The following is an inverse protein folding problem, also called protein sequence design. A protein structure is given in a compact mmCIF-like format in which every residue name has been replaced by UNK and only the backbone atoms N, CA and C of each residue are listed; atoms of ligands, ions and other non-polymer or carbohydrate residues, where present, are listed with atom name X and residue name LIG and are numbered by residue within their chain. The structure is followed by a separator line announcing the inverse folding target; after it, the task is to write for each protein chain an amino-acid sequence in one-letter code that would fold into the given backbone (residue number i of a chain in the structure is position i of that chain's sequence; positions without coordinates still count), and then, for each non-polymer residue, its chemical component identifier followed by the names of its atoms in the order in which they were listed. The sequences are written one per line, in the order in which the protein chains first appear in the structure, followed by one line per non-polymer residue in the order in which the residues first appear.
data_IF_555259751968
#
_entry.id   IF_555259751968
#
_cell.length_a   1.000
_cell.length_b   1.000
_cell.length_c   1.000
_cell.angle_alpha   90.00
_cell.angle_beta   90.00
_cell.angle_gamma   90.00
#
_symmetry.space_group_name_H-M   'P 1'
#
loop_
_entity.id
_entity.type
_entity.pdbx_description
1 polymer ?
#
# COMPACT_ATOMS: atom_id res chain seq x y z
N UNK A 1 9.34 19.48 -32.13
CA UNK A 1 9.24 18.03 -32.09
C UNK A 1 8.70 17.26 -31.01
N UNK A 2 8.07 17.05 -30.28
CA UNK A 2 7.65 16.07 -29.33
C UNK A 2 8.19 14.25 -30.12
N UNK A 3 9.76 14.52 -29.61
CA UNK A 3 9.87 12.75 -29.66
C UNK A 3 8.73 12.03 -29.25
N UNK A 4 8.28 11.08 -29.95
CA UNK A 4 6.88 9.99 -29.70
C UNK A 4 7.64 9.26 -28.04
N UNK A 5 6.57 8.99 -27.65
CA UNK A 5 6.69 8.00 -26.79
C UNK A 5 7.99 6.37 -26.63
N UNK A 6 8.91 6.42 -26.33
CA UNK A 6 9.81 5.29 -26.97
C UNK A 6 9.90 3.95 -26.04
N UNK A 7 9.47 2.61 -26.28
CA UNK A 7 9.11 1.67 -25.51
C UNK A 7 9.99 0.52 -25.77
N UNK A 8 10.65 0.38 -24.73
CA UNK A 8 11.71 -0.84 -24.00
C UNK A 8 10.96 -1.79 -23.13
N UNK A 9 11.62 -2.82 -23.68
CA UNK A 9 11.60 -4.19 -22.71
C UNK A 9 12.55 -4.95 -22.39
N UNK A 10 12.68 -4.72 -20.90
CA UNK A 10 14.19 -5.05 -20.33
C UNK A 10 13.72 -7.14 -20.07
N UNK A 11 14.36 -8.19 -19.67
CA UNK A 11 14.06 -8.99 -19.91
C UNK A 11 15.29 -10.01 -19.36
N UNK A 12 15.58 -10.70 -18.20
CA UNK A 12 16.47 -10.99 -17.71
C UNK A 12 16.89 -12.63 -18.17
N UNK A 13 18.71 -12.78 -18.97
CA UNK A 13 19.03 -14.08 -19.65
C UNK A 13 18.36 -14.89 -18.87
N UNK A 14 18.46 -15.94 -19.80
CA UNK A 14 17.64 -17.72 -18.93
C UNK A 14 18.33 -17.72 -17.99
N UNK A 15 19.85 -17.92 -17.71
CA UNK A 15 20.51 -18.22 -17.28
C UNK A 15 20.29 -17.21 -15.23
N UNK A 16 19.94 -16.25 -15.74
CA UNK A 16 20.01 -14.87 -14.36
C UNK A 16 17.91 -14.93 -14.05
N UNK A 17 17.16 -15.63 -14.74
CA UNK A 17 15.77 -15.45 -14.65
C UNK A 17 15.27 -16.14 -13.42
N UNK A 18 15.67 -15.81 -12.05
CA UNK A 18 15.52 -16.49 -11.02
C UNK A 18 13.84 -16.30 -10.86
N UNK A 19 13.64 -15.29 -10.69
CA UNK A 19 12.38 -14.85 -10.27
C UNK A 19 10.91 -15.64 -11.86
N UNK A 20 11.07 -15.53 -12.84
CA UNK A 20 10.42 -16.18 -13.79
C UNK A 20 10.47 -17.88 -13.23
N UNK A 21 11.44 -18.08 -12.82
CA UNK A 21 11.32 -19.65 -12.56
C UNK A 21 10.81 -20.25 -11.40
N UNK A 22 11.51 -19.37 -10.68
CA UNK A 22 10.24 -19.37 -8.82
C UNK A 22 8.52 -19.12 -9.13
N UNK A 23 8.59 -18.41 -9.81
CA UNK A 23 6.90 -18.33 -10.04
C UNK A 23 6.29 -19.33 -11.17
N UNK A 24 6.99 -19.78 -12.36
CA UNK A 24 6.88 -20.79 -12.77
C UNK A 24 6.24 -21.91 -12.02
N UNK A 25 7.27 -22.42 -10.66
CA UNK A 25 7.10 -23.48 -10.10
C UNK A 25 6.38 -23.21 -9.39
N UNK A 26 6.07 -22.19 -8.81
CA UNK A 26 4.84 -21.86 -7.84
C UNK A 26 3.25 -22.30 -8.88
N UNK A 27 3.68 -21.75 -9.73
CA UNK A 27 1.97 -21.80 -10.25
C UNK A 27 2.01 -23.16 -10.49
N UNK A 28 3.05 -24.16 -11.28
CA UNK A 28 2.64 -25.25 -11.55
C UNK A 28 2.24 -26.28 -10.48
N UNK A 29 3.19 -26.01 -9.49
CA UNK A 29 2.94 -27.19 -8.07
C UNK A 29 1.77 -26.56 -7.10
N UNK A 30 1.52 -25.05 -6.77
CA UNK A 30 0.23 -24.23 -5.80
C UNK A 30 -1.01 -24.51 -6.50
N UNK A 31 -0.77 -24.22 -8.24
CA UNK A 31 -1.90 -24.12 -8.35
C UNK A 31 -2.07 -25.16 -9.71
N UNK A 32 -1.40 -26.35 -9.59
CA UNK A 32 -2.02 -27.11 -10.77
C UNK A 32 -1.62 -27.49 -12.25
N UNK A 33 -0.79 -25.97 -12.42
CA UNK A 33 -0.67 -25.91 -13.85
C UNK A 33 0.34 -26.19 -14.64
N UNK A 34 0.04 -27.72 -15.03
CA UNK A 34 0.99 -28.58 -15.62
C UNK A 34 0.81 -28.45 -17.14
N UNK A 35 -0.08 -27.27 -17.54
CA UNK A 35 0.34 -27.35 -18.46
C UNK A 35 1.40 -26.07 -19.34
N UNK A 36 1.15 -25.39 -17.96
CA UNK A 36 2.30 -24.09 -18.19
C UNK A 36 4.24 -24.58 -18.79
N UNK A 37 4.03 -24.38 -19.84
CA UNK A 37 6.23 -25.29 -19.87
C UNK A 37 6.59 -23.93 -19.99
N UNK A 38 6.47 -22.84 -19.67
CA UNK A 38 7.61 -21.75 -19.38
C UNK A 38 6.65 -20.50 -18.93
N UNK A 39 7.48 -19.60 -18.41
CA UNK A 39 7.40 -18.21 -17.75
C UNK A 39 8.31 -17.31 -18.06
N UNK A 40 7.97 -16.31 -18.79
CA UNK A 40 9.00 -15.04 -19.29
C UNK A 40 8.62 -14.06 -18.28
N UNK A 41 9.30 -13.08 -17.72
CA UNK A 41 8.74 -11.97 -17.03
C UNK A 41 9.96 -11.32 -17.63
N UNK A 42 8.90 -9.96 -17.82
CA UNK A 42 10.02 -8.54 -18.27
C UNK A 42 9.45 -7.32 -18.05
N UNK A 43 10.54 -6.22 -17.73
CA UNK A 43 9.81 -4.95 -17.57
C UNK A 43 9.80 -3.95 -18.67
N UNK A 44 8.47 -3.42 -18.76
CA UNK A 44 8.36 -2.73 -19.90
C UNK A 44 8.43 -1.04 -19.40
N UNK A 45 9.49 -0.59 -20.22
CA UNK A 45 9.20 1.17 -20.08
C UNK A 45 8.28 1.61 -21.04
N UNK A 46 7.73 2.84 -21.03
CA UNK A 46 7.57 3.88 -21.98
C UNK A 46 8.32 5.09 -21.39
N UNK A 47 8.26 5.72 -21.96
CA UNK A 47 9.85 6.91 -21.80
C UNK A 47 8.95 8.33 -23.31
N UNK A 48 9.20 9.00 -22.22
CA UNK A 48 9.11 10.65 -23.68
C UNK A 48 9.94 11.30 -22.44
N UNK A 49 10.78 12.18 -23.30
CA UNK A 49 11.39 13.51 -22.82
C UNK A 49 13.30 13.49 -23.32
N UNK A 50 12.96 12.37 -23.90
CA UNK A 50 14.29 12.17 -24.43
C UNK A 50 15.02 11.87 -25.33
N UNK A 51 16.46 12.58 -26.16
CA UNK A 51 16.86 12.83 -27.40
C UNK A 51 17.42 11.82 -27.76
N UNK A 52 17.59 10.88 -29.33
CA UNK A 52 18.36 9.48 -29.32
C UNK A 52 19.18 9.40 -28.61
N UNK A 53 20.40 10.15 -28.39
CA UNK A 53 21.66 9.67 -27.67
C UNK A 53 21.55 9.98 -25.73
N UNK A 54 20.62 10.40 -25.50
CA UNK A 54 20.09 10.46 -24.35
C UNK A 54 19.30 9.26 -24.02
N UNK A 55 18.52 8.67 -24.85
CA UNK A 55 17.70 6.95 -25.09
C UNK A 55 18.41 6.02 -24.39
N UNK A 56 19.58 5.81 -25.93
CA UNK A 56 20.59 5.28 -25.75
C UNK A 56 21.37 4.93 -24.62
N UNK A 57 21.79 5.82 -23.54
CA UNK A 57 22.60 6.13 -22.38
C UNK A 57 21.55 5.27 -21.37
N UNK A 58 19.98 5.96 -21.38
CA UNK A 58 19.63 5.71 -20.45
C UNK A 58 18.89 3.93 -20.50
N UNK A 59 18.44 3.54 -21.94
CA UNK A 59 19.11 1.66 -22.20
C UNK A 59 19.75 1.07 -21.65
N UNK A 60 21.10 1.61 -21.59
CA UNK A 60 22.91 1.14 -20.81
C UNK A 60 23.09 1.13 -19.74
N UNK A 61 22.49 1.97 -19.10
CA UNK A 61 22.81 2.69 -17.92
C UNK A 61 21.39 2.44 -16.45
N UNK A 62 20.75 2.73 -17.18
CA UNK A 62 19.30 2.93 -16.33
C UNK A 62 18.34 1.74 -16.37
N UNK A 63 18.19 1.09 -17.52
CA UNK A 63 16.83 0.51 -17.61
C UNK A 63 17.11 -0.82 -17.09
N UNK A 64 18.61 -0.91 -17.69
CA UNK A 64 19.48 -2.79 -17.79
C UNK A 64 20.64 -2.77 -17.81
N UNK A 65 20.84 -4.00 -16.86
CA UNK A 65 22.60 -4.28 -16.44
C UNK A 65 22.78 -5.32 -17.98
N UNK A 66 23.44 -4.49 -19.01
CA UNK A 66 23.46 -5.57 -20.08
C UNK A 66 24.47 -7.22 -19.68
N UNK A 67 25.53 -6.98 -18.87
CA UNK A 67 26.07 -8.50 -18.91
C UNK A 67 24.52 -9.73 -18.30
N UNK A 68 23.91 -9.39 -17.55
CA UNK A 68 22.93 -10.04 -17.08
C UNK A 68 20.97 -9.91 -18.12
N UNK A 69 20.91 -8.91 -18.44
CA UNK A 69 19.49 -8.45 -19.23
C UNK A 69 19.29 -8.29 -20.61
N UNK A 70 18.48 -8.79 -21.87
CA UNK A 70 18.61 -8.54 -22.74
C UNK A 70 17.54 -7.34 -23.16
N UNK A 71 17.58 -6.61 -23.89
CA UNK A 71 16.83 -5.03 -24.68
C UNK A 71 16.01 -5.79 -25.64
N UNK A 72 14.71 -5.48 -25.52
CA UNK A 72 14.30 -5.70 -26.94
C UNK A 72 13.28 -4.22 -27.17
N UNK A 73 13.05 -3.53 -28.63
CA UNK A 73 12.85 -2.36 -28.55
C UNK A 73 11.06 -2.45 -29.24
N UNK A 74 10.09 -1.77 -28.74
CA UNK A 74 8.86 -1.79 -29.38
C UNK A 74 7.92 -2.44 -29.65
N UNK A 75 8.02 -3.95 -29.86
CA UNK A 75 7.42 -5.10 -30.20
C UNK A 75 7.92 -6.41 -29.45
N UNK A 76 7.39 -6.97 -28.77
CA UNK A 76 8.18 -8.12 -28.23
C UNK A 76 7.66 -9.39 -29.12
N UNK A 77 8.77 -10.50 -29.13
CA UNK A 77 8.52 -11.36 -29.71
C UNK A 77 8.05 -12.35 -29.43
N UNK A 78 6.58 -13.16 -29.54
CA UNK A 78 5.56 -14.09 -28.90
C UNK A 78 5.38 -15.24 -30.20
N UNK A 79 5.35 -16.52 -29.66
CA UNK A 79 4.89 -17.34 -30.32
C UNK A 79 3.24 -17.46 -30.32
N UNK A 80 2.51 -18.27 -30.92
CA UNK A 80 1.41 -18.42 -30.87
C UNK A 80 0.69 -18.88 -29.99
N UNK A 81 1.37 -19.69 -29.12
CA UNK A 81 0.40 -20.05 -28.01
C UNK A 81 1.17 -19.36 -26.59
N UNK A 82 1.50 -18.42 -27.09
CA UNK A 82 2.04 -17.64 -25.99
C UNK A 82 0.84 -16.91 -25.05
N UNK A 83 0.46 -17.01 -24.34
CA UNK A 83 -0.37 -15.96 -23.65
C UNK A 83 0.60 -14.48 -22.85
N UNK A 84 0.03 -13.31 -23.32
CA UNK A 84 0.52 -12.49 -22.63
C UNK A 84 -0.12 -11.44 -21.85
N UNK A 85 0.20 -10.82 -20.58
CA UNK A 85 -0.65 -9.94 -20.10
C UNK A 85 0.67 -9.12 -19.00
N UNK A 86 0.27 -7.97 -18.71
CA UNK A 86 0.95 -7.12 -18.06
C UNK A 86 0.19 -6.68 -16.56
N UNK A 87 1.36 -6.20 -15.29
CA UNK A 87 0.37 -5.33 -14.47
C UNK A 87 1.71 -4.03 -14.14
N UNK A 88 0.77 -3.03 -13.71
CA UNK A 88 1.06 -1.72 -13.70
C UNK A 88 0.58 -1.70 -12.18
N UNK A 89 1.06 -0.42 -11.44
CA UNK A 89 0.37 -0.20 -9.87
C UNK A 89 -0.77 0.89 -10.45
N UNK A 90 -1.41 1.03 -9.42
CA UNK A 90 -2.57 1.48 -9.41
C UNK A 90 -2.24 2.84 -9.80
N UNK A 91 -3.10 3.93 -10.62
CA UNK A 91 -2.70 5.21 -10.53
C UNK A 91 -2.65 6.06 -9.20
N UNK A 92 -1.59 6.92 -8.98
CA UNK A 92 -1.31 7.72 -7.52
C UNK A 92 -0.37 6.80 -6.49
N UNK A 93 -0.51 5.35 -6.86
CA UNK A 93 0.61 4.34 -6.21
C UNK A 93 2.00 4.96 -6.59
N UNK A 94 3.00 5.17 -5.48
CA UNK A 94 4.40 5.36 -5.59
C UNK A 94 5.43 4.01 -6.57
N UNK A 95 5.37 4.38 -7.45
CA UNK A 95 6.22 3.55 -8.60
C UNK A 95 7.81 3.67 -8.56
N UNK A 96 8.58 3.04 -7.04
CA UNK A 96 9.97 2.82 -7.13
C UNK A 96 10.83 3.22 -8.23
N UNK A 97 10.55 2.18 -9.43
CA UNK A 97 11.23 1.72 -10.78
C UNK A 97 10.98 2.73 -11.38
N UNK A 98 9.77 3.46 -11.75
CA UNK A 98 9.96 4.96 -12.47
C UNK A 98 10.36 5.77 -11.90
N UNK A 99 10.47 6.65 -10.65
CA UNK A 99 10.84 7.42 -10.19
C UNK A 99 12.61 7.04 -9.90
N UNK A 100 13.06 5.88 -9.74
CA UNK A 100 14.57 5.87 -9.96
C UNK A 100 15.05 6.04 -11.40
N UNK A 101 14.40 5.18 -12.17
CA UNK A 101 14.70 5.94 -13.60
C UNK A 101 14.70 7.11 -14.21
N UNK A 102 13.98 7.78 -13.66
CA UNK A 102 13.60 9.33 -13.72
C UNK A 102 14.62 9.99 -13.42
N UNK A 103 15.04 9.92 -12.09
CA UNK A 103 16.20 10.81 -11.32
C UNK A 103 17.34 10.46 -11.78
N UNK A 104 17.66 9.09 -12.29
CA UNK A 104 19.23 8.81 -12.89
C UNK A 104 19.28 9.31 -13.86
N UNK A 105 18.04 9.16 -15.04
CA UNK A 105 18.33 10.06 -16.55
C UNK A 105 18.96 11.28 -16.01
N UNK A 106 18.17 12.04 -15.11
CA UNK A 106 18.32 13.33 -15.01
C UNK A 106 19.57 13.71 -14.76
N UNK A 107 19.99 12.89 -13.92
CA UNK A 107 21.38 13.05 -13.46
C UNK A 107 22.84 12.59 -14.48
N UNK A 108 22.50 11.77 -15.64
CA UNK A 108 23.53 11.20 -16.28
C UNK A 108 23.13 12.58 -17.49
N UNK A 109 21.82 13.17 -17.36
CA UNK A 109 21.35 13.76 -18.58
C UNK A 109 21.82 15.23 -18.44
N UNK A 110 21.47 15.42 -17.19
CA UNK A 110 22.26 16.91 -16.54
C UNK A 110 20.45 17.78 -17.11
N UNK A 111 19.37 17.36 -17.44
CA UNK A 111 18.39 18.34 -18.06
C UNK A 111 17.35 17.76 -16.83
N UNK A 112 16.50 17.99 -17.52
CA UNK A 112 14.73 17.97 -17.02
C UNK A 112 14.77 16.42 -16.72
N UNK A 113 13.89 16.56 -15.90
CA UNK A 113 13.35 15.01 -15.62
C UNK A 113 12.32 14.55 -16.72
N UNK A 114 12.56 12.84 -17.20
CA UNK A 114 11.78 12.65 -18.14
C UNK A 114 10.66 11.96 -17.30
N UNK A 115 9.63 11.47 -18.03
CA UNK A 115 8.58 10.65 -17.86
C UNK A 115 8.62 9.24 -18.32
N UNK A 116 8.70 8.69 -16.84
CA UNK A 116 8.98 6.97 -17.30
C UNK A 116 7.36 6.17 -16.68
N UNK A 117 6.71 5.35 -17.49
CA UNK A 117 5.69 4.40 -16.89
C UNK A 117 6.34 3.24 -17.01
N UNK A 118 6.21 2.27 -16.22
CA UNK A 118 6.62 0.81 -15.83
C UNK A 118 5.65 0.06 -15.76
N UNK A 119 5.19 -1.41 -16.70
CA UNK A 119 4.68 -1.97 -16.38
C UNK A 119 5.30 -4.05 -16.17
N UNK A 120 5.26 -4.38 -15.69
CA UNK A 120 5.77 -6.02 -15.68
C UNK A 120 5.04 -6.86 -16.49
N UNK A 121 5.99 -6.97 -17.56
CA UNK A 121 4.88 -8.40 -18.61
C UNK A 121 5.23 -9.42 -18.25
N UNK A 122 4.18 -10.27 -18.24
CA UNK A 122 4.51 -12.32 -17.72
C UNK A 122 4.04 -12.65 -19.68
N UNK A 123 5.13 -13.26 -20.09
CA UNK A 123 4.92 -14.49 -21.14
C UNK A 123 4.10 -16.33 -20.63
N UNK A 124 3.18 -16.71 -20.61
CA UNK A 124 3.03 -17.76 -20.19
C UNK A 124 2.98 -18.80 -22.01
N UNK A 125 4.21 -19.17 -21.57
CA UNK A 125 4.08 -20.62 -22.98
C UNK A 125 3.08 -21.69 -22.37
N UNK A 126 2.41 -22.35 -22.94
CA UNK A 126 1.64 -23.79 -23.09
C UNK A 126 0.09 -23.47 -23.20
N UNK A 127 -0.52 -24.36 -23.50
CA UNK A 127 -1.80 -24.47 -23.60
C UNK A 127 -2.67 -24.69 -22.47
N UNK A 128 -3.06 -23.31 -22.24
CA UNK A 128 -3.81 -22.88 -21.25
C UNK A 128 -5.43 -22.58 -21.63
N UNK A 129 -6.22 -22.59 -20.41
CA UNK A 129 -7.47 -22.46 -21.04
C UNK A 129 -7.71 -21.33 -19.99
N UNK A 130 -8.68 -20.25 -20.36
CA UNK A 130 -9.11 -18.97 -20.58
C UNK A 130 -9.02 -18.72 -18.57
N UNK A 131 -9.94 -20.05 -18.03
CA UNK A 131 -10.01 -19.94 -16.61
C UNK A 131 -8.35 -19.98 -16.37
N UNK A 132 -7.81 -20.62 -16.91
CA UNK A 132 -6.64 -21.15 -15.97
C UNK A 132 -5.52 -19.64 -16.17
N UNK A 133 -6.03 -19.09 -16.97
CA UNK A 133 -5.02 -17.56 -17.21
C UNK A 133 -5.60 -16.54 -16.30
N UNK A 134 -6.80 -16.74 -15.91
CA UNK A 134 -7.37 -15.67 -15.17
C UNK A 134 -7.10 -15.95 -13.35
N UNK A 135 -7.12 -17.51 -13.32
CA UNK A 135 -6.45 -17.47 -12.22
C UNK A 135 -4.75 -17.13 -11.45
N UNK A 136 -4.14 -17.36 -12.77
CA UNK A 136 -2.66 -16.67 -13.02
C UNK A 136 -2.72 -15.27 -12.87
N UNK A 137 -3.47 -14.57 -13.17
CA UNK A 137 -3.35 -13.26 -13.13
C UNK A 137 -4.20 -12.83 -11.84
N UNK A 138 -4.98 -13.20 -11.22
CA UNK A 138 -5.75 -13.34 -9.96
C UNK A 138 -4.32 -13.38 -8.93
N UNK A 139 -3.61 -14.52 -9.15
CA UNK A 139 -2.67 -15.03 -8.32
C UNK A 139 -1.48 -13.69 -8.43
N UNK A 140 -1.31 -12.79 -9.68
CA UNK A 140 0.01 -12.63 -9.74
C UNK A 140 -0.90 -11.07 -9.61
N UNK A 141 -1.89 -10.49 -9.52
CA UNK A 141 -2.13 -9.12 -9.27
C UNK A 141 -2.83 -8.85 -7.70
N UNK A 142 -2.74 -8.17 -7.26
CA UNK A 142 -2.77 -7.60 -6.07
C UNK A 142 -3.73 -6.44 -6.12
N UNK A 143 -5.08 -6.27 -6.11
CA UNK A 143 -6.12 -5.85 -6.32
C UNK A 143 -5.99 -4.39 -5.55
N UNK A 144 -5.18 -4.45 -4.32
CA UNK A 144 -4.75 -3.19 -3.59
C UNK A 144 -4.38 -2.16 -4.13
N UNK A 145 -2.88 -3.05 -4.58
CA UNK A 145 -1.82 -2.36 -5.26
C UNK A 145 -1.67 -1.88 -6.83
N UNK A 146 -1.98 -2.92 -7.60
CA UNK A 146 -1.95 -3.57 -9.44
C UNK A 146 -3.16 -3.37 -10.04
N UNK A 147 -3.28 -3.49 -11.17
CA UNK A 147 -4.38 -3.61 -12.36
C UNK A 147 -3.52 -4.50 -13.48
N UNK A 148 -4.11 -4.89 -14.21
CA UNK A 148 -3.46 -5.47 -15.63
C UNK A 148 -3.83 -3.72 -16.78
N UNK A 149 -2.27 -4.00 -16.94
CA UNK A 149 -2.00 -2.66 -17.81
C UNK A 149 -2.61 -2.82 -19.17
N UNK A 150 -2.75 -1.82 -19.68
CA UNK A 150 -2.86 -1.95 -21.14
C UNK A 150 -1.75 -2.69 -22.17
N UNK A 151 -1.90 -3.04 -23.10
CA UNK A 151 -1.07 -4.17 -24.26
C UNK A 151 -0.72 -2.59 -24.93
N UNK A 152 -1.65 -1.49 -25.44
CA UNK A 152 -1.49 -0.75 -26.50
C UNK A 152 -0.57 0.16 -26.32
N UNK A 153 0.30 1.07 -26.78
CA UNK A 153 1.03 1.88 -26.80
C UNK A 153 0.45 2.97 -26.14
N UNK A 154 0.37 4.01 -24.93
CA UNK A 154 -0.21 5.11 -24.52
C UNK A 154 0.23 5.63 -25.37
N UNK A 155 -1.11 6.85 -25.91
CA UNK A 155 -1.08 8.75 -26.46
C UNK A 155 -0.10 9.28 -25.55
N UNK A 156 0.02 9.01 -24.74
CA UNK A 156 0.70 10.49 -23.75
C UNK A 156 1.00 9.35 -22.30
N UNK A 157 2.07 9.92 -21.17
CA UNK A 157 2.62 9.61 -20.23
C UNK A 157 2.26 10.38 -18.96
N UNK A 158 2.15 12.07 -19.85
CA UNK A 158 1.57 13.04 -19.36
C UNK A 158 0.27 13.09 -18.36
N UNK A 159 0.66 13.23 -16.77
CA UNK A 159 -0.15 13.07 -15.96
C UNK A 159 -0.76 13.96 -15.79
N UNK A 160 -2.46 14.59 -16.17
CA UNK A 160 -2.96 15.90 -16.19
C UNK A 160 -3.37 15.70 -14.30
N UNK A 161 -2.72 16.62 -13.79
CA UNK A 161 -3.16 16.67 -12.58
C UNK A 161 -4.14 17.85 -12.11
N UNK A 162 -5.36 17.51 -11.79
CA UNK A 162 -6.55 18.21 -11.51
C UNK A 162 -6.46 19.03 -10.54
N UNK A 163 -6.73 20.27 -10.76
CA UNK A 163 -6.80 21.37 -9.41
C UNK A 163 -7.32 20.68 -8.36
N UNK A 164 -6.78 20.62 -7.13
CA UNK A 164 -7.42 20.08 -5.88
C UNK A 164 -8.72 21.18 -5.48
N UNK A 165 -9.86 20.35 -5.17
CA UNK A 165 -10.73 20.92 -4.78
C UNK A 165 -11.04 21.62 -3.39
N UNK A 166 -11.56 22.77 -3.32
CA UNK A 166 -11.49 23.51 -1.83
C UNK A 166 -12.57 22.21 -0.73
N UNK A 167 -11.55 22.70 0.26
CA UNK A 167 -12.20 21.59 1.24
C UNK A 167 -13.46 21.75 2.02
N UNK A 168 -14.35 20.51 1.48
CA UNK A 168 -15.73 20.97 1.86
C UNK A 168 -16.17 21.19 3.64
N UNK A 169 -17.30 22.24 3.79
CA UNK A 169 -17.62 22.53 5.30
C UNK A 169 -18.83 21.41 5.46
N UNK A 170 -19.26 20.56 6.37
CA UNK A 170 -20.11 19.94 6.41
C UNK A 170 -21.69 20.81 7.35
N UNK A 171 -22.10 21.33 5.78
CA UNK A 171 -22.90 21.77 6.29
C UNK A 171 -24.33 21.46 7.40
N UNK A 172 -25.04 21.93 7.88
CA UNK A 172 -26.08 21.51 8.95
C UNK A 172 -25.36 20.77 10.17
N UNK A 173 -24.12 20.66 10.09
CA UNK A 173 -23.43 19.28 11.15
C UNK A 173 -23.79 20.26 12.43
N UNK A 174 -24.11 21.38 13.00
CA UNK A 174 -24.26 22.24 13.84
C UNK A 174 -25.96 22.15 14.55
N UNK A 175 -26.55 21.34 13.40
CA UNK A 175 -28.21 21.60 13.66
C UNK A 175 -29.20 19.86 13.89
N UNK A 176 -27.64 18.91 13.47
CA UNK A 176 -27.82 17.49 13.44
C UNK A 176 -28.43 16.97 14.51
N UNK A 177 -30.03 16.13 14.91
CA UNK A 177 -30.02 15.50 15.94
C UNK A 177 -29.24 14.16 16.14
N UNK A 178 -29.01 13.22 17.55
CA UNK A 178 -28.42 12.44 18.06
C UNK A 178 -28.79 11.01 16.41
N UNK A 179 -29.58 11.22 15.78
CA UNK A 179 -29.57 9.71 14.89
C UNK A 179 -29.24 10.29 13.84
N UNK A 180 -29.00 11.68 13.11
CA UNK A 180 -29.04 12.05 11.91
C UNK A 180 -27.16 12.27 11.97
N UNK A 181 -26.76 12.31 13.39
CA UNK A 181 -25.25 12.56 13.57
C UNK A 181 -24.69 11.08 13.75
N UNK A 182 -25.07 10.20 14.38
CA UNK A 182 -24.82 8.47 14.15
C UNK A 182 -24.98 8.13 12.94
N UNK A 183 -25.82 8.24 11.96
CA UNK A 183 -26.27 7.93 10.65
C UNK A 183 -24.68 9.00 9.86
N UNK A 184 -24.41 9.81 10.16
CA UNK A 184 -23.01 10.79 9.54
C UNK A 184 -21.97 10.48 9.96
N UNK A 185 -22.22 9.77 10.92
CA UNK A 185 -20.76 8.87 11.56
C UNK A 185 -20.25 7.97 10.63
N UNK A 186 -21.64 6.52 10.68
CA UNK A 186 -21.53 5.55 9.82
C UNK A 186 -21.02 5.55 8.79
N UNK A 187 -22.02 6.99 7.69
CA UNK A 187 -21.65 7.12 6.72
C UNK A 187 -20.19 7.71 5.86
N UNK A 188 -19.31 8.07 6.71
CA UNK A 188 -18.15 8.93 6.94
C UNK A 188 -17.36 7.84 7.42
N UNK A 189 -17.65 6.51 7.98
CA UNK A 189 -17.26 5.59 8.35
C UNK A 189 -15.80 6.49 9.42
N UNK A 190 -16.42 6.84 10.28
CA UNK A 190 -15.48 7.17 11.51
C UNK A 190 -15.69 6.34 12.54
N UNK A 191 -13.87 6.34 13.50
CA UNK A 191 -13.84 5.40 14.47
C UNK A 191 -14.28 6.13 15.68
N UNK A 192 -14.06 7.79 15.22
CA UNK A 192 -14.60 8.11 16.91
C UNK A 192 -16.28 7.45 17.47
N UNK A 193 -16.43 7.84 18.45
CA UNK A 193 -17.77 7.41 19.45
C UNK A 193 -18.40 8.52 18.77
N UNK A 194 -19.93 8.22 19.04
CA UNK A 194 -21.04 9.16 18.91
C UNK A 194 -20.41 10.73 19.87
N UNK A 195 -20.77 10.00 20.80
CA UNK A 195 -20.54 10.71 21.94
C UNK A 195 -19.31 11.86 21.70
N UNK A 196 -18.22 11.34 20.77
CA UNK A 196 -17.00 11.87 20.61
C UNK A 196 -17.30 13.31 19.10
N UNK A 197 -18.25 12.75 18.69
CA UNK A 197 -18.82 13.40 17.76
C UNK A 197 -19.66 14.73 17.96
N UNK A 198 -21.07 13.87 19.02
CA UNK A 198 -21.51 15.26 19.92
C UNK A 198 -20.83 16.62 20.84
N UNK A 199 -19.72 15.77 21.20
CA UNK A 199 -18.83 17.03 21.49
C UNK A 199 -18.54 18.03 20.92
N UNK A 200 -18.03 17.28 19.56
CA UNK A 200 -17.14 17.93 18.44
C UNK A 200 -18.12 18.72 17.80
N UNK A 201 -19.59 19.00 18.11
CA UNK A 201 -20.62 19.15 17.35
C UNK A 201 -21.08 20.68 18.49
N UNK A 202 -20.81 20.42 19.81
CA UNK A 202 -21.22 21.79 21.32
C UNK A 202 -19.53 22.05 20.57
N UNK A 203 -18.48 21.70 20.07
CA UNK A 203 -17.92 23.37 19.78
C UNK A 203 -17.81 24.00 19.02
N UNK A 204 -17.84 23.44 17.62
CA UNK A 204 -18.53 23.95 16.26
C UNK A 204 -19.85 24.79 16.64
N UNK A 205 -20.43 24.73 17.37
CA UNK A 205 -21.91 25.29 17.46
C UNK A 205 -21.57 26.81 18.16
N UNK A 206 -20.25 26.51 19.28
CA UNK A 206 -19.67 27.77 19.73
C UNK A 206 -18.83 28.70 19.32
N UNK A 207 -17.95 28.12 18.07
CA UNK A 207 -17.83 28.94 16.76
C UNK A 207 -18.58 29.60 15.82
N UNK A 208 -19.67 29.13 15.44
CA UNK A 208 -21.03 29.94 15.01
C UNK A 208 -20.08 29.38 13.66
N UNK A 209 -20.04 28.03 13.27
CA UNK A 209 -19.37 27.89 11.64
C UNK A 209 -19.75 26.15 11.86
N UNK A 210 -20.03 25.82 10.64
CA UNK A 210 -19.84 24.63 10.39
C UNK A 210 -17.95 23.43 10.44
N UNK A 211 -17.59 22.42 10.99
CA UNK A 211 -16.66 22.11 10.59
C UNK A 211 -16.14 21.69 9.22
N UNK A 212 -15.07 21.94 8.99
CA UNK A 212 -14.58 21.01 7.30
C UNK A 212 -14.38 19.52 7.62
N UNK A 213 -14.65 18.54 6.32
CA UNK A 213 -14.53 17.40 6.82
C UNK A 213 -12.95 16.88 7.17
N UNK A 214 -11.89 17.84 6.85
CA UNK A 214 -10.23 17.43 7.21
C UNK A 214 -10.27 17.92 8.89
N UNK A 215 -11.29 19.03 9.20
CA UNK A 215 -10.90 19.08 10.90
C UNK A 215 -11.38 18.04 11.53
N UNK A 216 -12.68 17.23 11.18
CA UNK A 216 -13.25 15.92 11.83
C UNK A 216 -12.30 14.87 11.55
N UNK A 217 -11.81 14.51 10.43
CA UNK A 217 -10.97 13.52 10.13
C UNK A 217 -9.79 13.84 11.12
N UNK A 218 -9.27 14.50 11.08
CA UNK A 218 -8.06 14.27 11.63
C UNK A 218 -8.12 14.22 13.85
N UNK A 219 -9.36 14.87 13.96
CA UNK A 219 -9.90 14.23 15.33
C UNK A 219 -10.38 12.51 15.03
N UNK A 220 -10.98 12.55 13.80
CA UNK A 220 -11.06 10.97 14.19
C UNK A 220 -9.96 10.11 14.34
N UNK A 221 -8.59 10.56 13.20
CA UNK A 221 -7.53 9.77 13.68
C UNK A 221 -7.32 9.56 15.13
N UNK A 222 -6.98 10.55 15.96
CA UNK A 222 -6.12 10.89 17.33
C UNK A 222 -7.41 10.51 18.24
N UNK A 223 -8.56 10.40 17.83
CA UNK A 223 -9.40 9.93 18.79
C UNK A 223 -9.86 8.42 19.12
N UNK A 224 -9.11 7.80 17.78
CA UNK A 224 -9.45 6.37 17.38
C UNK A 224 -9.25 6.05 18.71
N UNK A 225 -9.14 4.41 19.23
CA UNK A 225 -8.86 3.72 20.11
C UNK A 225 -7.25 3.72 20.23
N UNK A 226 -6.86 3.31 19.07
CA UNK A 226 -5.27 2.83 18.32
C UNK A 226 -4.39 4.65 19.50
N UNK A 227 -4.92 5.05 18.66
CA UNK A 227 -4.20 6.91 18.75
C UNK A 227 -4.42 7.38 20.67
N UNK A 228 -5.64 6.77 21.07
CA UNK A 228 -5.94 7.03 22.51
C UNK A 228 -5.40 6.39 23.36
N UNK A 229 -5.34 4.73 22.95
CA UNK A 229 -4.85 4.08 23.54
C UNK A 229 -5.96 3.44 24.83
N UNK A 230 -7.51 4.00 24.45
CA UNK A 230 -8.76 3.83 25.79
C UNK A 230 -8.81 1.92 25.98
N UNK A 231 -8.47 1.30 25.34
CA UNK A 231 -8.84 0.18 25.68
C UNK A 231 -7.63 -0.07 26.51
N UNK A 232 -6.40 -0.11 26.49
CA UNK A 232 -5.05 -0.38 27.01
C UNK A 232 -5.08 1.00 28.48
N UNK A 233 -5.86 1.78 28.69
CA UNK A 233 -6.23 2.69 29.49
C UNK A 233 -7.36 2.75 30.41
N UNK A 234 -7.81 1.66 29.95
CA UNK A 234 -9.22 1.46 30.96
C UNK A 234 -8.72 0.32 32.42
N UNK A 235 -9.55 1.32 33.14
CA UNK A 235 -9.54 0.57 34.35
C UNK A 235 -10.05 -1.11 34.71
N UNK A 236 -9.18 -1.68 35.30
CA UNK A 236 -9.31 -3.19 35.29
C UNK A 236 -9.66 -3.24 36.73
N UNK A 237 -10.78 -3.23 37.26
CA UNK A 237 -11.66 -3.46 38.68
C UNK A 237 -11.62 -5.02 39.25
N UNK A 238 -11.68 -5.72 38.35
CA UNK A 238 -11.73 -7.18 38.56
C UNK A 238 -10.94 -8.23 37.59
N UNK A 239 -9.97 -8.74 38.22
CA UNK A 239 -9.42 -9.43 37.49
C UNK A 239 -8.84 -10.68 38.09
N UNK A 240 -9.09 -11.81 37.16
CA UNK A 240 -9.70 -13.37 37.38
C UNK A 240 -8.74 -13.88 36.21
N UNK A 241 -7.74 -14.97 36.79
CA UNK A 241 -6.83 -15.87 36.09
C UNK A 241 -7.78 -17.19 35.96
N UNK A 242 -8.03 -17.33 34.81
CA UNK A 242 -8.89 -19.19 34.88
C UNK A 242 -7.83 -19.89 35.14
N UNK A 243 -8.38 -21.22 34.84
CA UNK A 243 -7.20 -22.00 35.09
C UNK A 243 -7.10 -22.78 34.70
N UNK A 244 -5.67 -23.29 33.82
CA UNK A 244 -5.32 -23.71 32.20
C UNK A 244 -3.83 -23.91 32.45
N UNK A 245 -3.52 -24.61 31.07
CA UNK A 245 -1.76 -24.70 31.55
C UNK A 245 -0.55 -23.34 31.32
N UNK A 246 -1.12 -22.63 31.26
CA UNK A 246 -0.65 -21.20 31.40
C UNK A 246 -0.78 -20.33 32.82
N UNK A 247 -1.71 -20.64 33.61
CA UNK A 247 -2.24 -19.95 34.87
C UNK A 247 -1.16 -20.04 35.76
N UNK A 248 -0.32 -20.87 36.14
CA UNK A 248 0.59 -20.14 37.47
C UNK A 248 1.50 -19.52 36.54
N UNK A 249 2.17 -19.48 35.39
CA UNK A 249 3.16 -18.26 34.95
C UNK A 249 2.42 -17.23 34.52
N UNK A 250 1.08 -16.87 34.32
CA UNK A 250 0.74 -15.75 34.33
C UNK A 250 0.17 -15.05 35.83
N UNK A 251 -0.49 -15.86 36.44
CA UNK A 251 -0.39 -15.87 38.52
C UNK A 251 0.75 -14.69 38.90
N UNK A 252 1.69 -15.66 38.95
CA UNK A 252 3.06 -15.09 39.22
C UNK A 252 3.83 -14.01 38.67
N UNK A 253 3.51 -13.86 37.33
CA UNK A 253 4.04 -12.20 36.00
C UNK A 253 2.91 -10.93 36.85
N UNK A 254 1.63 -11.76 37.53
CA UNK A 254 0.62 -10.36 37.87
C UNK A 254 0.86 -10.04 39.29
N UNK A 255 1.43 -11.32 40.32
CA UNK A 255 1.72 -10.68 41.51
C UNK A 255 3.06 -10.27 41.91
N UNK A 256 4.28 -10.18 40.48
CA UNK A 256 5.14 -9.47 40.54
C UNK A 256 5.21 -8.17 40.75
N UNK A 257 4.10 -7.81 39.80
CA UNK A 257 3.81 -6.99 38.94
C UNK A 257 3.13 -5.63 40.03
N UNK A 258 1.71 -6.37 40.77
CA UNK A 258 1.52 -5.74 42.30
C UNK A 258 2.41 -5.35 43.00
N UNK A 259 3.57 -6.01 43.43
CA UNK A 259 4.54 -6.32 44.08
C UNK A 259 5.30 -5.01 43.51
N UNK A 260 5.65 -4.86 42.39
CA UNK A 260 6.89 -3.84 41.52
C UNK A 260 6.09 -2.25 42.00
N UNK A 261 4.63 -2.69 41.62
CA UNK A 261 3.69 -1.40 41.68
C UNK A 261 3.76 -0.48 43.11
N UNK A 262 3.40 -1.27 44.28
CA UNK A 262 3.95 -0.99 45.62
C UNK A 262 4.87 -0.54 45.87
N UNK A 263 6.14 -1.18 45.10
CA UNK A 263 7.46 -0.52 45.71
C UNK A 263 7.50 0.76 45.38
N UNK A 264 7.04 1.11 43.57
CA UNK A 264 7.04 2.24 42.73
C UNK A 264 6.26 3.77 43.29
N UNK A 265 5.04 3.35 43.53
CA UNK A 265 4.27 4.10 43.89
C UNK A 265 3.47 4.02 45.39
N UNK A 266 4.09 2.87 46.04
CA UNK A 266 3.61 2.88 47.78
C UNK A 266 2.20 2.31 47.85
N UNK A 267 1.76 1.56 48.86
CA UNK A 267 0.62 0.71 49.43
C UNK A 267 -1.01 1.55 48.93
N UNK A 268 -0.91 2.98 49.02
CA UNK A 268 -2.20 3.20 49.31
C UNK A 268 -2.08 4.50 47.37
N UNK A 269 -1.26 4.22 46.38
CA UNK A 269 -1.20 4.71 45.24
C UNK A 269 -3.13 4.63 44.57
N UNK A 270 -3.41 6.19 44.21
CA UNK A 270 -4.57 6.35 43.53
C UNK A 270 -4.55 6.16 41.91
N UNK A 271 -3.22 5.95 41.24
CA UNK A 271 -3.21 4.94 40.25
C UNK A 271 -4.18 4.48 39.86
N UNK A 272 -4.77 4.22 38.70
CA UNK A 272 -5.73 3.04 38.40
C UNK A 272 -4.81 1.88 38.02
N UNK A 273 -5.39 0.75 37.97
CA UNK A 273 -4.41 -0.66 37.14
C UNK A 273 -5.40 -0.96 35.87
N UNK A 274 -4.62 -0.60 34.81
CA UNK A 274 -4.66 -0.47 33.26
C UNK A 274 -3.70 -1.52 33.08
N UNK A 275 -3.93 -1.68 31.48
CA UNK A 275 -3.08 -2.49 30.83
C UNK A 275 -1.98 -1.98 30.43
N UNK A 276 -1.61 -0.42 29.85
CA UNK A 276 -0.91 0.32 30.10
C UNK A 276 -0.01 0.54 31.01
N UNK A 277 -0.54 0.49 32.12
CA UNK A 277 0.27 0.68 33.45
C UNK A 277 1.09 -0.81 33.97
N UNK A 278 0.48 -1.37 33.34
CA UNK A 278 1.20 -3.19 33.63
C UNK A 278 2.46 -3.06 32.75
N UNK A 279 2.19 -2.65 31.63
CA UNK A 279 3.50 -3.13 30.40
C UNK A 279 4.38 -2.10 30.65
N UNK A 280 4.08 -0.69 31.22
CA UNK A 280 5.06 0.04 31.81
C UNK A 280 6.08 0.24 32.75
N UNK A 281 5.33 -0.33 33.79
CA UNK A 281 5.80 -0.62 35.10
C UNK A 281 7.31 -1.03 35.23
N UNK A 282 7.42 -2.02 34.61
CA UNK A 282 9.07 -3.33 34.42
C UNK A 282 9.67 -2.12 33.76
N UNK A 283 9.49 -0.59 33.31
CA UNK A 283 10.35 -0.11 32.96
C UNK A 283 10.87 1.35 33.78
N UNK A 284 10.14 1.22 34.89
CA UNK A 284 10.67 1.98 36.42
C UNK A 284 11.40 1.67 37.61
#
# INVERSE_FOLDING_TARGET
MSEGIKRIYVEKKTEFAVEARALLTDLQHNLGLQALTNLRILNRYDVIGLSASEFEQACRYVFSEPPVDLITFEKLETNQEDTVFAIELLPGQYDQREDFSEQCIQLITQKDRPIVSHAKVFILSGVLTPKEVETIKEYCINPIEAREAAKEKPLTLENICEEPQAVARITGFNDFDSEAMDAFRQEQGFAMSLADLLFCQKYFQGEDRPPSITELKVLDTYWSDHCRHTTFNTELTDITIEPGQFNEPIQHAYDTYLKTREDIYGENSERKITLMDIAVNAMK
#
